data_IF_308855815665
#
_entry.id   IF_308855815665
#
_cell.length_a   1.000
_cell.length_b   1.000
_cell.length_c   1.000
_cell.angle_alpha   90.00
_cell.angle_beta   90.00
_cell.angle_gamma   90.00
#
_symmetry.space_group_name_H-M   'P 1'
#
loop_
_entity.id
_entity.type
_entity.pdbx_description
1 polymer ?
#
# COMPACT_ATOMS: atom_id res chain seq x y z
N UNK A 1 -4.44 -10.14 2.19
CA UNK A 1 -3.39 -9.58 3.12
C UNK A 1 -3.50 -8.16 3.65
N UNK A 2 -4.38 -6.96 3.03
CA UNK A 2 -4.72 -5.63 3.71
C UNK A 2 -5.51 -6.01 5.16
N UNK A 3 -6.43 -6.42 4.86
CA UNK A 3 -7.37 -7.08 5.80
C UNK A 3 -6.77 -7.40 7.10
N UNK A 4 -5.97 -8.13 7.11
CA UNK A 4 -4.67 -8.58 8.03
C UNK A 4 -4.07 -7.24 8.96
N UNK A 5 -3.89 -6.59 8.54
CA UNK A 5 -3.17 -5.59 9.35
C UNK A 5 -4.45 -4.08 9.31
N UNK A 6 -5.50 -4.71 9.48
CA UNK A 6 -6.30 -3.35 9.51
C UNK A 6 -6.55 -2.26 10.60
N UNK A 7 -6.02 -3.14 11.63
CA UNK A 7 -5.65 -1.97 12.74
C UNK A 7 -4.50 -1.51 12.85
N UNK A 8 -3.77 -1.25 11.68
CA UNK A 8 -2.20 -1.19 11.41
C UNK A 8 -2.42 0.15 10.62
N UNK A 9 -3.66 0.15 9.77
CA UNK A 9 -3.61 0.79 8.83
C UNK A 9 -4.67 2.37 9.41
N UNK A 10 -3.67 3.58 9.04
CA UNK A 10 -4.71 5.06 9.44
C UNK A 10 -5.71 5.31 8.11
N UNK A 11 -4.65 5.28 6.63
CA UNK A 11 -5.13 5.76 5.63
C UNK A 11 -5.20 4.65 4.49
N UNK A 12 -6.30 4.32 3.78
CA UNK A 12 -5.94 3.84 2.16
C UNK A 12 -6.11 4.41 1.43
N UNK A 13 -5.55 5.35 0.33
CA UNK A 13 -5.93 5.94 -0.53
C UNK A 13 -6.09 4.80 -2.26
N UNK A 14 -6.34 4.73 -2.77
CA UNK A 14 -6.14 3.92 -4.04
C UNK A 14 -6.27 4.84 -5.33
N UNK A 15 -5.65 4.85 -6.14
CA UNK A 15 -5.42 5.68 -7.30
C UNK A 15 -5.26 4.89 -8.65
N UNK A 16 -6.71 4.91 -9.58
CA UNK A 16 -6.81 4.15 -10.34
C UNK A 16 -6.58 5.10 -11.53
N UNK A 17 -5.44 4.81 -12.85
CA UNK A 17 -5.08 5.63 -13.96
C UNK A 17 -6.23 5.32 -14.71
N UNK A 18 -7.30 6.59 -15.08
CA UNK A 18 -8.10 5.74 -15.49
C UNK A 18 -8.80 7.32 -16.45
N UNK A 19 -8.10 7.63 -17.93
CA UNK A 19 -9.17 8.62 -18.88
C UNK A 19 -10.40 7.71 -19.32
N UNK A 20 -10.90 9.19 -20.24
CA UNK A 20 -12.20 8.74 -20.97
C UNK A 20 -11.92 8.35 -21.59
N UNK A 21 -10.70 7.52 -21.99
CA UNK A 21 -10.71 6.69 -23.62
C UNK A 21 -9.62 4.94 -23.28
N UNK A 22 -8.94 5.31 -21.74
CA UNK A 22 -8.40 4.13 -21.35
C UNK A 22 -8.42 3.81 -19.96
N UNK A 23 -8.20 2.82 -19.38
CA UNK A 23 -8.18 2.29 -17.51
C UNK A 23 -7.36 1.51 -18.03
N UNK A 24 -6.18 2.24 -17.33
CA UNK A 24 -4.61 1.19 -17.50
C UNK A 24 -5.06 -0.09 -16.02
N UNK A 25 -4.39 -1.12 -16.42
CA UNK A 25 -4.55 -2.09 -15.43
C UNK A 25 -3.55 -1.99 -14.36
N UNK A 26 -3.09 -1.31 -14.35
CA UNK A 26 -1.92 -0.02 -12.94
C UNK A 26 -2.81 0.75 -12.33
N UNK A 27 -2.27 1.03 -10.71
CA UNK A 27 -2.42 2.05 -9.78
C UNK A 27 -1.87 2.14 -9.09
N UNK A 28 -1.98 3.08 -7.73
CA UNK A 28 -0.77 3.43 -7.06
C UNK A 28 -1.81 2.86 -5.68
N UNK A 29 -1.53 2.70 -4.62
CA UNK A 29 -1.67 2.72 -3.26
C UNK A 29 -1.07 3.10 -2.35
N UNK A 30 -1.63 4.26 -1.51
CA UNK A 30 -0.99 5.37 -0.67
C UNK A 30 -1.15 4.59 0.78
N UNK A 31 -0.69 4.22 1.76
CA UNK A 31 -1.25 3.21 2.79
C UNK A 31 0.11 4.55 3.98
N UNK A 32 -1.03 4.91 4.75
CA UNK A 32 -0.29 5.17 5.95
C UNK A 32 -0.27 4.34 7.55
N UNK A 33 0.44 3.53 7.85
CA UNK A 33 0.21 2.28 8.57
C UNK A 33 1.57 2.85 9.83
N UNK A 34 0.69 2.28 11.25
CA UNK A 34 1.72 2.44 12.54
C UNK A 34 1.63 1.46 13.13
N UNK A 35 2.18 0.93 14.37
CA UNK A 35 2.87 0.01 15.16
C UNK A 35 3.81 -0.93 15.07
N UNK A 36 3.84 -1.97 15.99
CA UNK A 36 5.13 -2.35 15.71
C UNK A 36 5.33 -3.76 15.06
N UNK A 37 4.28 -4.30 14.39
CA UNK A 37 4.07 -5.12 12.70
C UNK A 37 4.35 -4.86 11.50
N UNK A 38 5.08 -3.11 11.43
CA UNK A 38 5.40 -2.66 10.12
C UNK A 38 6.32 -3.27 9.78
N UNK A 39 7.17 -3.81 9.93
CA UNK A 39 8.17 -4.50 8.84
C UNK A 39 7.38 -6.48 8.59
N UNK A 40 6.62 -6.98 9.56
CA UNK A 40 6.26 -7.77 9.05
C UNK A 40 5.13 -7.26 7.49
N UNK A 41 4.36 -6.47 7.65
CA UNK A 41 3.41 -5.73 6.38
C UNK A 41 4.34 -5.27 5.94
N UNK A 42 5.28 -4.57 6.12
CA UNK A 42 6.33 -4.32 4.62
C UNK A 42 6.92 -5.71 3.85
N UNK A 43 7.31 -6.61 4.62
CA UNK A 43 7.62 -7.94 4.39
C UNK A 43 6.27 -8.43 3.40
N UNK A 44 5.10 -8.43 3.64
CA UNK A 44 4.15 -9.42 3.19
C UNK A 44 3.68 -8.45 1.99
N UNK A 45 3.70 -7.18 2.13
CA UNK A 45 3.82 -6.61 0.60
C UNK A 45 4.51 -6.40 -0.30
N UNK A 46 6.04 -6.73 0.18
CA UNK A 46 7.20 -6.94 -1.01
C UNK A 46 6.93 -8.53 -1.41
N UNK A 47 6.47 -9.47 -0.46
CA UNK A 47 6.12 -10.85 -1.53
C UNK A 47 4.80 -10.69 -2.53
N UNK A 48 4.71 -9.73 -2.65
CA UNK A 48 3.13 -9.89 -3.70
C UNK A 48 4.30 -9.93 -4.98
N UNK A 49 3.76 -10.89 -6.07
CA UNK A 49 3.97 -10.79 -7.26
C UNK A 49 3.56 -9.61 -8.43
N UNK A 50 4.17 -8.68 -9.26
CA UNK A 50 3.46 -7.65 -9.81
C UNK A 50 2.89 -6.15 -9.25
N UNK A 51 3.66 -6.16 -8.01
CA UNK A 51 3.55 -5.05 -6.90
C UNK A 51 4.62 -4.37 -6.60
N UNK A 52 5.04 -3.35 -7.22
CA UNK A 52 6.11 -2.73 -6.44
C UNK A 52 6.27 -1.58 -5.30
N UNK A 53 6.91 -1.71 -4.08
CA UNK A 53 6.91 -1.61 -2.82
C UNK A 53 8.22 -0.29 -2.48
N UNK A 54 7.65 0.90 -2.66
CA UNK A 54 8.32 1.98 -2.01
C UNK A 54 7.58 2.50 -0.44
N UNK A 55 8.75 2.57 0.59
CA UNK A 55 8.56 3.18 2.08
C UNK A 55 8.95 4.31 1.93
N UNK A 56 7.92 5.41 2.88
CA UNK A 56 8.97 6.62 3.38
C UNK A 56 8.53 6.40 5.22
N UNK A 57 9.67 6.43 5.72
CA UNK A 57 10.00 7.09 7.30
C UNK A 57 9.68 8.26 7.33
N UNK A 58 9.02 8.59 8.69
CA UNK A 58 8.49 9.77 9.04
C UNK A 58 9.40 9.87 10.55
N UNK A 59 10.06 9.99 11.26
CA UNK A 59 10.56 10.30 12.17
C UNK A 59 9.68 11.74 12.81
N UNK A 60 9.28 11.45 14.50
CA UNK A 60 8.37 12.72 15.49
C UNK A 60 9.68 14.12 15.31
#
# INVERSE_FOLDING_TARGET
>A
MLSKYGCNIRTRLGLHDADSTSCSPSGLLLIDAFGVELEDFFSDLKALEGVDVQRMDFED
#
